data_IF_704823837175
#
_entry.id   IF_704823837175
#
_cell.length_a   1.000
_cell.length_b   1.000
_cell.length_c   1.000
_cell.angle_alpha   90.00
_cell.angle_beta   90.00
_cell.angle_gamma   90.00
#
_symmetry.space_group_name_H-M   'P 1'
#
loop_
_entity.id
_entity.type
_entity.pdbx_description
1 polymer ?
#
# COMPACT_ATOMS: atom_id res chain seq x y z
N UNK A 1 36.43 13.58 18.78
CA UNK A 1 35.69 12.93 17.68
C UNK A 1 34.61 12.71 17.91
N UNK A 2 33.25 13.09 18.40
CA UNK A 2 32.31 12.30 18.34
C UNK A 2 31.79 11.45 16.93
N UNK A 3 31.32 10.02 17.21
CA UNK A 3 30.81 9.31 16.04
C UNK A 3 29.53 9.97 15.77
N UNK A 4 29.58 10.17 14.99
CA UNK A 4 28.47 10.52 14.28
C UNK A 4 27.44 8.94 13.93
N UNK A 5 26.16 9.29 14.73
CA UNK A 5 25.42 7.78 14.82
C UNK A 5 24.54 7.93 13.40
N UNK A 6 24.89 7.47 12.30
CA UNK A 6 23.95 7.36 10.58
C UNK A 6 22.83 6.61 10.99
N UNK A 7 21.96 6.78 11.70
CA UNK A 7 20.60 6.32 12.03
C UNK A 7 19.91 5.25 10.62
N UNK A 8 20.56 4.39 10.24
CA UNK A 8 20.22 3.31 9.27
C UNK A 8 18.71 3.48 9.15
N UNK A 9 17.91 3.83 8.17
CA UNK A 9 16.63 3.77 8.11
C UNK A 9 16.72 2.22 7.48
N UNK A 10 15.88 1.56 8.35
CA UNK A 10 15.83 0.06 7.76
C UNK A 10 14.77 0.54 6.59
N UNK A 11 15.64 -0.44 5.33
CA UNK A 11 14.45 -0.87 4.28
C UNK A 11 14.01 -1.54 5.00
N UNK A 12 12.60 -0.90 4.60
CA UNK A 12 11.03 -1.76 5.38
C UNK A 12 10.77 -2.73 4.30
N UNK A 13 11.55 -3.78 4.03
CA UNK A 13 11.48 -5.50 3.35
C UNK A 13 10.00 -5.95 3.52
N UNK A 14 9.12 -5.40 2.60
CA UNK A 14 7.16 -6.17 2.36
C UNK A 14 7.81 -7.86 1.94
N UNK A 15 7.71 -8.40 2.90
CA UNK A 15 6.83 -9.89 2.65
C UNK A 15 5.96 -10.27 2.74
N UNK A 16 5.66 -11.43 1.62
CA UNK A 16 4.85 -11.84 0.73
C UNK A 16 4.30 -12.70 2.05
N UNK A 17 2.44 -12.84 2.59
CA UNK A 17 2.02 -13.54 3.61
C UNK A 17 1.88 -12.79 4.62
N UNK A 18 3.03 -11.10 5.07
CA UNK A 18 2.64 -10.84 6.46
C UNK A 18 1.33 -9.80 5.76
N UNK A 19 1.08 -9.44 7.04
CA UNK A 19 -0.42 -8.16 6.93
C UNK A 19 -0.04 -7.27 7.77
N UNK A 20 -0.71 -6.42 7.35
CA UNK A 20 -0.80 -4.92 7.01
C UNK A 20 -1.64 -4.36 7.70
N UNK A 21 -1.64 -3.11 8.68
CA UNK A 21 -2.66 -2.24 9.42
C UNK A 21 -2.48 -0.65 9.15
N UNK A 22 -3.19 -0.29 8.40
CA UNK A 22 -3.35 1.12 8.07
C UNK A 22 -3.35 2.27 9.39
N UNK A 23 -2.42 2.89 9.30
CA UNK A 23 -2.17 4.15 10.30
C UNK A 23 -2.77 5.19 10.36
N UNK A 24 -3.41 6.20 9.32
CA UNK A 24 -4.26 6.96 9.10
C UNK A 24 -4.90 7.40 7.78
N UNK A 25 -5.69 8.15 7.91
CA UNK A 25 -6.88 7.68 7.16
C UNK A 25 -7.11 9.19 5.62
N UNK A 26 -6.04 9.80 5.34
CA UNK A 26 -6.33 10.40 4.40
C UNK A 26 -5.24 9.86 2.87
N UNK A 27 -6.29 9.48 1.71
CA UNK A 27 -5.64 9.61 0.42
C UNK A 27 -5.01 7.90 -0.16
N UNK A 28 -5.63 7.13 1.08
CA UNK A 28 -5.14 5.60 0.61
C UNK A 28 -6.10 5.21 -0.14
N UNK A 29 -5.89 4.46 -0.59
CA UNK A 29 -6.98 3.74 -1.91
C UNK A 29 -6.32 2.27 -2.03
N UNK A 30 -7.45 1.24 -2.29
CA UNK A 30 -6.94 0.48 -3.12
C UNK A 30 -7.47 -0.07 -4.62
N UNK A 31 -6.46 -0.55 -5.42
CA UNK A 31 -7.20 -0.35 -6.97
C UNK A 31 -7.87 -1.77 -7.46
N UNK A 32 -9.05 -1.82 -7.95
CA UNK A 32 -9.48 -3.14 -8.82
C UNK A 32 -8.38 -3.94 -9.63
N UNK A 33 -7.89 -2.62 -10.46
CA UNK A 33 -7.09 -2.96 -11.08
C UNK A 33 -5.86 -2.90 -11.80
N UNK A 34 -4.66 -3.66 -12.03
CA UNK A 34 -3.42 -3.68 -12.24
C UNK A 34 -2.90 -1.82 -12.87
N UNK A 35 -3.58 -2.07 -13.75
CA UNK A 35 -3.34 -1.01 -14.57
C UNK A 35 -3.89 0.07 -14.13
N UNK A 36 -4.17 0.37 -13.84
CA UNK A 36 -4.64 1.92 -12.70
C UNK A 36 -3.61 2.15 -12.12
N UNK A 37 -3.04 1.24 -10.72
CA UNK A 37 -1.82 1.98 -10.57
C UNK A 37 -0.63 2.11 -11.13
N UNK A 38 -0.44 1.33 -12.85
CA UNK A 38 0.38 1.69 -13.26
C UNK A 38 0.63 2.99 -13.79
N UNK A 39 -0.93 3.35 -14.43
CA UNK A 39 -1.47 4.85 -14.81
C UNK A 39 -0.95 6.19 -14.07
N UNK A 40 -1.38 5.74 -12.84
CA UNK A 40 -1.00 6.52 -11.73
C UNK A 40 0.59 7.00 -11.56
N UNK A 41 1.87 5.80 -11.64
CA UNK A 41 3.03 5.66 -11.57
C UNK A 41 3.48 6.09 -12.34
N UNK A 42 3.08 6.30 -14.23
CA UNK A 42 3.28 7.08 -15.37
C UNK A 42 3.15 8.30 -15.13
N UNK A 43 1.74 8.90 -14.77
CA UNK A 43 1.47 9.86 -14.89
C UNK A 43 2.75 11.29 -13.45
N UNK A 44 2.73 10.11 -12.57
CA UNK A 44 3.72 10.59 -11.07
C UNK A 44 5.59 11.11 -11.61
N UNK A 45 5.51 10.02 -12.60
CA UNK A 45 6.62 10.56 -13.09
C UNK A 45 6.89 11.50 -14.57
N UNK A 46 5.66 12.14 -14.84
CA UNK A 46 6.00 12.87 -15.86
C UNK A 46 5.01 14.40 -14.90
N UNK A 47 4.63 14.23 -14.27
CA UNK A 47 3.75 15.63 -13.44
C UNK A 47 4.17 15.58 -12.61
N UNK A 48 4.28 17.03 -11.99
CA UNK A 48 4.76 17.47 -10.88
C UNK A 48 4.54 16.90 -9.54
N UNK A 49 4.60 16.00 -8.50
CA UNK A 49 4.18 14.99 -7.31
C UNK A 49 3.71 16.32 -6.67
N UNK A 50 3.04 17.48 -6.60
CA UNK A 50 1.68 18.16 -5.28
C UNK A 50 0.80 18.05 -6.08
N UNK A 51 0.39 17.27 -7.35
CA UNK A 51 -0.68 17.56 -8.23
C UNK A 51 -1.68 16.22 -7.48
N UNK A 52 -1.90 16.23 -6.19
CA UNK A 52 -3.31 15.17 -5.65
C UNK A 52 -4.30 15.33 -6.49
N UNK A 53 -4.51 15.77 -7.26
CA UNK A 53 -5.95 16.84 -7.84
C UNK A 53 -5.86 15.55 -9.32
N UNK A 54 -5.18 14.82 -9.77
CA UNK A 54 -4.67 13.65 -10.66
C UNK A 54 -5.39 12.23 -10.39
N UNK A 55 -5.47 11.89 -9.23
CA UNK A 55 -5.40 11.07 -8.31
C UNK A 55 -7.38 10.65 -8.92
N UNK A 56 -8.06 11.53 -8.57
CA UNK A 56 -9.29 11.87 -9.19
C UNK A 56 -10.11 11.73 -10.54
N UNK A 57 -9.09 12.29 -11.38
CA UNK A 57 -9.37 12.39 -12.89
C UNK A 57 -8.91 10.93 -13.79
N UNK A 58 -8.19 10.16 -12.88
CA UNK A 58 -7.60 9.23 -13.99
C UNK A 58 -8.19 8.04 -13.54
N UNK A 59 -8.57 7.80 -12.27
CA UNK A 59 -9.16 6.36 -12.12
C UNK A 59 -10.96 7.01 -11.42
N UNK A 60 -11.33 5.65 -12.19
CA UNK A 60 -13.13 6.24 -11.67
C UNK A 60 -12.85 5.73 -10.52
N UNK A 61 -13.18 6.87 -9.00
CA UNK A 61 -13.99 6.38 -7.85
C UNK A 61 -14.42 4.79 -7.46
N UNK A 62 -15.18 4.66 -8.36
CA UNK A 62 -16.40 3.10 -8.30
C UNK A 62 -15.22 1.81 -8.24
N UNK A 63 -14.12 1.71 -9.04
CA UNK A 63 -12.42 1.35 -8.99
C UNK A 63 -11.88 1.45 -8.12
N UNK A 64 -12.27 2.13 -7.21
CA UNK A 64 -10.78 2.57 -5.81
C UNK A 64 -11.87 1.89 -4.53
N UNK A 65 -11.07 0.71 -3.67
CA UNK A 65 -11.70 1.05 -2.05
C UNK A 65 -10.61 2.09 -1.42
N UNK A 66 -11.48 3.33 -0.84
CA UNK A 66 -10.56 4.03 0.22
C UNK A 66 -10.97 3.10 1.51
N UNK A 67 -9.10 3.63 1.85
CA UNK A 67 -9.20 2.28 3.12
C UNK A 67 -9.29 3.31 4.16
N UNK A 68 -9.93 2.63 5.20
CA UNK A 68 -9.94 3.42 6.56
C UNK A 68 -8.96 2.85 7.27
N UNK A 69 -8.69 3.87 8.53
CA UNK A 69 -7.84 3.32 9.60
C UNK A 69 -7.80 1.89 10.57
N UNK A 70 -7.27 1.31 10.65
CA UNK A 70 -7.34 0.23 11.08
C UNK A 70 -7.82 -1.04 9.88
N UNK A 71 -8.43 -0.90 9.01
CA UNK A 71 -7.89 -1.93 7.85
C UNK A 71 -6.56 -2.16 8.12
N UNK A 72 -7.16 -3.91 7.69
CA UNK A 72 -5.85 -4.89 7.66
C UNK A 72 -5.68 -5.25 6.12
N UNK A 73 -4.63 -5.39 5.80
CA UNK A 73 -4.42 -6.18 4.08
C UNK A 73 -3.26 -7.20 4.61
N UNK A 74 -3.39 -8.56 3.40
CA UNK A 74 -2.46 -9.27 3.41
C UNK A 74 -1.68 -9.23 2.12
N UNK A 75 -0.32 -9.00 2.19
CA UNK A 75 0.66 -9.05 1.17
C UNK A 75 0.14 -10.80 0.06
N UNK A 76 -0.24 -10.52 -0.83
CA UNK A 76 -0.11 -11.76 -1.51
C UNK A 76 1.04 -12.05 -2.29
N UNK A 77 1.00 -10.93 -3.93
CA UNK A 77 2.30 -11.24 -4.75
C UNK A 77 2.63 -9.92 -4.63
N UNK A 78 3.80 -9.87 -5.59
CA UNK A 78 4.39 -8.71 -5.66
C UNK A 78 4.54 -8.65 -7.54
N UNK A 79 4.41 -7.28 -7.79
CA UNK A 79 4.81 -7.59 -9.70
C UNK A 79 6.20 -6.21 -9.47
N UNK A 80 6.39 -6.35 -10.88
CA UNK A 80 8.08 -5.20 -11.12
C UNK A 80 8.61 -4.75 -9.99
N UNK A 81 9.61 -6.42 -9.38
CA UNK A 81 10.43 -6.12 -8.80
C UNK A 81 9.84 -5.56 -7.32
N UNK A 82 9.03 -5.05 -7.18
CA UNK A 82 7.83 -5.21 -5.63
C UNK A 82 7.93 -3.53 -5.81
N UNK A 83 7.55 -3.15 -6.85
CA UNK A 83 6.82 -1.95 -7.20
C UNK A 83 5.14 -1.78 -7.31
N UNK A 84 4.58 -3.19 -6.98
CA UNK A 84 2.78 -3.00 -6.51
C UNK A 84 2.73 -4.45 -6.18
N UNK A 85 1.75 -4.41 -5.06
CA UNK A 85 1.57 -5.51 -4.58
C UNK A 85 -0.23 -5.87 -4.77
N UNK A 86 -0.23 -7.14 -5.35
CA UNK A 86 -1.85 -7.94 -4.50
C UNK A 86 -2.01 -8.27 -3.39
N UNK A 87 -3.06 -7.62 -2.84
CA UNK A 87 -3.25 -7.62 -1.24
C UNK A 87 -4.70 -7.76 -1.16
N UNK A 88 -5.35 -8.83 0.04
CA UNK A 88 -6.20 -9.42 0.09
C UNK A 88 -6.29 -8.34 1.30
N UNK A 89 -7.97 -7.42 1.31
CA UNK A 89 -8.42 -6.56 2.84
C UNK A 89 -9.44 -7.93 3.06
N UNK A 90 -8.42 -8.28 4.49
CA UNK A 90 -9.08 -8.64 5.56
C UNK A 90 -10.29 -8.10 6.20
N UNK A 91 -11.79 -7.94 5.32
CA UNK A 91 -12.65 -7.58 6.44
C UNK A 91 -13.80 -8.56 5.65
N UNK A 92 -14.78 -8.58 6.68
CA UNK A 92 -15.47 -9.62 6.60
C UNK A 92 -16.56 -10.03 5.71
N UNK A 93 -16.71 -8.10 5.15
CA UNK A 93 -17.95 -7.73 4.06
C UNK A 93 -16.70 -7.43 2.86
N UNK A 94 -15.88 -8.05 2.60
CA UNK A 94 -15.07 -7.66 1.28
C UNK A 94 -15.64 -8.02 0.80
N UNK A 95 -16.53 -7.45 -1.04
CA UNK A 95 -16.68 -8.09 -1.80
C UNK A 95 -16.02 -8.72 -3.17
N UNK A 96 -14.50 -8.61 -2.70
CA UNK A 96 -13.84 -8.59 -4.02
C UNK A 96 -12.93 -8.95 -2.65
N UNK A 97 -12.24 -10.25 -3.31
CA UNK A 97 -10.99 -11.42 -3.03
C UNK A 97 -9.55 -10.89 -2.74
N UNK A 98 -9.19 -9.74 -4.18
CA UNK A 98 -8.25 -9.19 -3.86
C UNK A 98 -8.31 -7.62 -4.69
N UNK A 99 -7.16 -6.94 -4.43
CA UNK A 99 -6.80 -5.82 -4.56
C UNK A 99 -5.18 -5.31 -4.82
N UNK A 100 -4.89 -4.47 -5.21
CA UNK A 100 -3.60 -4.08 -5.89
C UNK A 100 -3.67 -2.35 -5.18
N UNK A 101 -2.25 -2.63 -4.67
CA UNK A 101 -1.52 -1.15 -3.87
C UNK A 101 0.44 -0.79 -4.77
N UNK A 102 0.03 0.26 -4.13
CA UNK A 102 2.09 0.71 -4.93
C UNK A 102 2.43 0.32 -3.58
N UNK A 103 3.86 0.35 -3.89
CA UNK A 103 4.70 -0.07 -2.54
C UNK A 103 4.86 1.54 -1.90
N UNK A 104 4.88 2.00 -2.26
CA UNK A 104 4.71 3.81 -1.80
C UNK A 104 3.86 3.81 -0.51
N UNK A 105 2.74 3.67 -0.76
CA UNK A 105 1.38 3.23 0.08
C UNK A 105 1.37 2.56 0.95
N UNK A 106 2.49 1.33 0.98
CA UNK A 106 2.96 0.88 2.01
C UNK A 106 3.45 1.26 3.42
N UNK A 107 3.80 2.36 3.35
CA UNK A 107 4.46 3.61 4.27
C UNK A 107 3.94 3.92 5.43
N UNK A 108 2.40 4.12 5.06
CA UNK A 108 1.32 4.26 6.05
C UNK A 108 0.64 3.23 6.32
N UNK A 109 1.17 2.45 6.41
CA UNK A 109 0.82 0.70 7.24
C UNK A 109 1.92 0.46 8.37
N UNK A 110 1.54 -0.34 9.25
CA UNK A 110 2.37 -1.07 10.56
C UNK A 110 2.25 -2.21 9.82
N UNK A 111 3.18 -3.56 9.67
CA UNK A 111 3.44 -5.03 10.02
C UNK A 111 2.84 -4.79 11.14
N UNK A 112 1.57 -5.79 10.93
CA UNK A 112 1.25 -7.08 12.41
C UNK A 112 2.49 -7.92 12.72
N UNK A 113 3.12 -7.87 13.62
CA UNK A 113 3.77 -9.32 13.85
C UNK A 113 2.42 -10.30 13.88
N UNK A 114 3.08 -11.93 13.45
CA UNK A 114 1.92 -12.78 14.03
C UNK A 114 2.10 -12.60 15.19
N UNK A 115 0.92 -13.12 15.97
CA UNK A 115 0.87 -13.32 17.13
C UNK A 115 1.46 -14.33 17.66
N UNK A 116 2.22 -14.83 17.81
CA UNK A 116 3.43 -16.14 18.13
C UNK A 116 2.12 -16.73 19.36
N UNK A 117 1.44 -17.53 19.00
CA UNK A 117 0.24 -18.13 19.59
C UNK A 117 1.63 -18.95 21.06
N UNK A 118 1.83 -18.25 21.78
CA UNK A 118 2.41 -18.88 23.08
C UNK A 118 1.37 -20.04 23.49
N UNK A 119 1.41 -21.38 22.72
CA UNK A 119 0.59 -22.67 23.24
C UNK A 119 1.40 -22.69 24.78
#
# INVERSE_FOLDING_TARGET
>A
MLPFSVTAEREKIYVIGSELESKKHNSLVLYHYKNDVLRINLTRDFFNPNQDFLYDIAVDSRDLYKVRKGDKIKLLESFRDGDIFKVKLLKKDSKRDYYFVETESLKNYILIEPKSSSS
#
